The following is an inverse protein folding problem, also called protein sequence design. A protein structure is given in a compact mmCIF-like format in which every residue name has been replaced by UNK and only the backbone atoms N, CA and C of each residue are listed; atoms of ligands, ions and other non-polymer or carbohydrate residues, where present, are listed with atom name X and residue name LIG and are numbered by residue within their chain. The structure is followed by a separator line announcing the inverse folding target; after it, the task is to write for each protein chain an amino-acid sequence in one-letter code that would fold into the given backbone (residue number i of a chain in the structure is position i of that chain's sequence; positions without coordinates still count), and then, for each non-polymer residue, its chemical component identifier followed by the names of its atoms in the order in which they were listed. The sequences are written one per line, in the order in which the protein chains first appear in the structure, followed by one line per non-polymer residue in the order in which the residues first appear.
data_IF_794284193370
#
_entry.id   IF_794284193370
#
_cell.length_a   1.000
_cell.length_b   1.000
_cell.length_c   1.000
_cell.angle_alpha   90.00
_cell.angle_beta   90.00
_cell.angle_gamma   90.00
#
_symmetry.space_group_name_H-M   'P 1'
#
loop_
_entity.id
_entity.type
_entity.pdbx_description
1 polymer ?
#
# COMPACT_ATOMS: atom_id res chain seq x y z
N UNK A 1 -20.20 -66.96 6.63
CA UNK A 1 -19.99 -65.55 7.14
C UNK A 1 -18.70 -64.74 6.69
N UNK A 2 -17.89 -65.90 6.14
CA UNK A 2 -16.16 -64.85 6.84
C UNK A 2 -16.35 -64.38 4.81
N UNK A 3 -16.54 -64.77 3.92
CA UNK A 3 -16.92 -64.65 2.27
C UNK A 3 -17.27 -63.45 2.22
N UNK A 4 -18.79 -62.78 2.98
CA UNK A 4 -19.28 -61.90 3.09
C UNK A 4 -19.06 -60.47 3.76
N UNK A 5 -18.20 -60.81 4.92
CA UNK A 5 -17.17 -59.40 5.81
C UNK A 5 -16.12 -59.15 4.76
N UNK A 6 -15.29 -60.57 4.14
CA UNK A 6 -14.65 -59.93 3.06
C UNK A 6 -14.80 -58.95 1.94
N UNK A 7 -15.95 -59.40 1.37
CA UNK A 7 -16.74 -58.31 0.15
C UNK A 7 -16.72 -57.26 0.78
N UNK A 8 -17.36 -57.25 1.90
CA UNK A 8 -18.00 -56.10 2.35
C UNK A 8 -16.50 -55.14 2.25
N UNK A 9 -15.49 -55.43 3.51
CA UNK A 9 -14.51 -54.62 3.29
C UNK A 9 -13.48 -53.91 2.08
N UNK A 10 -13.76 -55.08 1.16
CA UNK A 10 -13.19 -54.65 -0.08
C UNK A 10 -14.07 -53.72 -0.47
N UNK A 11 -15.31 -53.75 -0.60
CA UNK A 11 -16.51 -52.78 -1.36
C UNK A 11 -16.53 -51.52 -0.66
N UNK A 12 -16.05 -51.76 1.01
CA UNK A 12 -16.00 -50.60 1.29
C UNK A 12 -14.36 -49.51 1.03
N UNK A 13 -13.01 -50.40 1.08
CA UNK A 13 -12.01 -49.90 0.51
C UNK A 13 -11.83 -49.34 -0.71
N UNK A 14 -12.74 -49.76 -1.77
CA UNK A 14 -12.99 -49.22 -2.98
C UNK A 14 -13.72 -48.04 -2.76
N UNK A 15 -14.69 -47.61 -2.20
CA UNK A 15 -15.82 -46.19 -2.42
C UNK A 15 -14.57 -45.55 -1.07
N UNK A 16 -13.48 -45.88 -0.72
CA UNK A 16 -12.82 -44.74 0.38
C UNK A 16 -11.92 -44.54 -0.83
N UNK A 17 -11.41 -45.20 -1.66
CA UNK A 17 -10.38 -44.86 -2.11
C UNK A 17 -11.02 -44.28 -3.65
N UNK A 18 -12.20 -44.31 -4.30
CA UNK A 18 -13.04 -43.43 -5.19
C UNK A 18 -13.38 -42.03 -4.50
N UNK A 19 -13.21 -42.00 -3.31
CA UNK A 19 -13.63 -40.86 -3.04
C UNK A 19 -12.97 -39.96 -2.40
N UNK A 20 -11.81 -40.62 -2.20
CA UNK A 20 -10.43 -39.99 -1.84
C UNK A 20 -9.63 -39.57 -2.72
N UNK A 21 -9.66 -40.81 -4.14
CA UNK A 21 -9.19 -39.75 -5.40
C UNK A 21 -9.86 -38.71 -6.40
N UNK A 22 -11.26 -38.77 -5.89
CA UNK A 22 -12.58 -38.20 -6.67
C UNK A 22 -12.16 -36.25 -5.72
N UNK A 23 -12.00 -36.69 -4.18
CA UNK A 23 -11.45 -35.57 -3.70
C UNK A 23 -9.93 -35.24 -4.30
N UNK A 24 -9.10 -35.99 -4.10
CA UNK A 24 -7.66 -35.10 -4.45
C UNK A 24 -8.19 -34.73 -5.80
N UNK A 25 -8.78 -34.95 -6.86
CA UNK A 25 -8.76 -34.50 -8.04
C UNK A 25 -9.80 -33.45 -8.04
N UNK A 26 -10.96 -33.77 -7.45
CA UNK A 26 -11.47 -32.28 -7.04
C UNK A 26 -10.38 -30.86 -6.06
N UNK A 27 -9.82 -31.01 -5.41
CA UNK A 27 -8.70 -30.08 -4.87
C UNK A 27 -7.57 -29.92 -5.72
N UNK A 28 -6.68 -30.72 -6.68
CA UNK A 28 -5.83 -30.88 -7.77
C UNK A 28 -6.35 -29.93 -9.05
N UNK A 29 -7.41 -30.04 -9.44
CA UNK A 29 -8.12 -29.39 -10.77
C UNK A 29 -9.26 -28.28 -10.37
N UNK A 30 -9.76 -28.27 -9.79
CA UNK A 30 -11.00 -27.45 -9.08
C UNK A 30 -10.70 -26.35 -8.04
N UNK A 31 -10.38 -26.75 -7.24
CA UNK A 31 -10.05 -25.70 -6.08
C UNK A 31 -8.46 -24.73 -6.68
N UNK A 32 -8.18 -25.12 -7.88
CA UNK A 32 -7.15 -24.20 -8.71
C UNK A 32 -8.05 -22.64 -9.30
N UNK A 33 -9.42 -22.90 -8.73
CA UNK A 33 -9.84 -21.43 -9.68
C UNK A 33 -9.39 -20.04 -8.42
N UNK A 34 -9.55 -20.16 -6.84
CA UNK A 34 -8.34 -19.71 -6.29
C UNK A 34 -7.26 -19.09 -6.70
N UNK A 35 -6.56 -19.86 -7.29
CA UNK A 35 -5.16 -19.73 -8.24
C UNK A 35 -5.33 -18.57 -9.17
N UNK A 36 -6.47 -18.10 -9.88
CA UNK A 36 -6.45 -17.34 -11.28
C UNK A 36 -6.13 -16.09 -10.57
N UNK A 37 -4.59 -15.19 -10.76
CA UNK A 37 -4.34 -14.06 -10.48
C UNK A 37 -4.85 -12.81 -11.60
N UNK A 38 -5.28 -13.68 -12.76
CA UNK A 38 -6.06 -12.21 -13.60
C UNK A 38 -6.88 -11.72 -12.89
N UNK A 39 -6.84 -10.25 -13.46
CA UNK A 39 -7.80 -9.26 -13.06
C UNK A 39 -7.02 -7.91 -12.57
N UNK A 40 -7.80 -6.62 -12.99
CA UNK A 40 -7.57 -5.54 -12.53
C UNK A 40 -7.36 -5.30 -10.75
N UNK A 41 -6.56 -4.90 -10.56
CA UNK A 41 -6.02 -4.71 -9.05
C UNK A 41 -5.55 -3.86 -8.76
N UNK A 42 -6.33 -3.07 -7.46
CA UNK A 42 -6.08 -2.05 -6.67
C UNK A 42 -5.47 -1.98 -5.28
N UNK A 43 -4.29 -1.31 -4.88
CA UNK A 43 -3.47 -1.30 -3.70
C UNK A 43 -3.48 0.38 -3.58
N UNK A 44 -3.13 0.16 -2.38
CA UNK A 44 -3.20 1.45 -1.43
C UNK A 44 -1.87 1.38 -1.05
N UNK A 45 -0.65 2.70 -1.02
CA UNK A 45 0.23 2.64 -0.10
C UNK A 45 0.37 3.70 0.53
N UNK A 46 -0.05 3.16 1.95
CA UNK A 46 0.03 3.74 3.26
C UNK A 46 1.12 5.01 3.58
N UNK A 47 0.68 6.50 3.36
CA UNK A 47 2.12 7.57 4.16
C UNK A 47 1.71 8.37 4.93
N UNK A 48 1.10 8.08 5.50
CA UNK A 48 0.43 8.65 6.99
C UNK A 48 1.82 8.51 7.91
N UNK A 49 1.84 7.15 8.26
CA UNK A 49 2.80 7.28 9.67
C UNK A 49 4.21 7.99 8.71
N UNK A 50 4.48 7.40 7.43
CA UNK A 50 6.01 8.74 7.36
C UNK A 50 6.03 9.90 7.22
N UNK A 51 4.87 10.58 6.59
CA UNK A 51 4.47 11.99 6.70
C UNK A 51 4.45 12.53 7.94
N UNK A 52 3.58 11.98 8.79
CA UNK A 52 3.82 12.65 10.36
C UNK A 52 5.04 12.63 11.11
N UNK A 53 6.05 11.70 10.65
CA UNK A 53 7.04 11.25 11.48
C UNK A 53 8.53 12.58 10.86
N UNK A 54 8.14 12.50 9.44
CA UNK A 54 8.77 13.64 9.13
C UNK A 54 8.64 14.91 9.23
N UNK A 55 6.90 15.08 9.16
CA UNK A 55 6.70 16.62 9.62
C UNK A 55 6.75 16.28 11.41
N UNK A 56 6.77 16.00 12.03
CA UNK A 56 7.09 16.05 13.70
C UNK A 56 8.41 16.25 13.79
N UNK A 57 9.42 15.76 13.10
CA UNK A 57 11.06 15.84 12.92
C UNK A 57 11.19 17.49 12.88
N UNK A 58 10.31 17.85 11.78
CA UNK A 58 10.44 18.98 11.12
C UNK A 58 9.82 20.25 12.53
N UNK A 59 8.69 20.14 13.11
CA UNK A 59 7.73 20.79 13.76
C UNK A 59 8.45 20.97 15.14
N UNK A 60 9.22 19.76 15.84
CA UNK A 60 10.17 19.64 16.52
C UNK A 60 10.94 21.00 16.94
N UNK A 61 11.72 21.17 15.91
CA UNK A 61 12.77 22.34 15.56
C UNK A 61 11.71 23.78 16.24
N UNK A 62 11.05 23.91 15.93
CA UNK A 62 10.39 24.91 16.80
C UNK A 62 9.99 25.25 17.87
N UNK A 63 11.42 25.59 18.67
CA UNK A 63 11.69 25.99 20.53
C UNK A 63 10.18 26.04 21.02
N UNK A 64 9.98 25.81 22.07
CA UNK A 64 9.07 26.16 23.27
C UNK A 64 7.60 25.38 23.48
N UNK A 65 7.04 24.55 22.22
CA UNK A 65 6.00 23.92 22.39
C UNK A 65 6.08 22.27 21.79
N UNK A 66 5.38 21.73 22.78
CA UNK A 66 5.35 20.31 22.73
C UNK A 66 4.93 19.60 22.02
N UNK A 67 4.98 19.16 20.80
CA UNK A 67 3.88 18.43 19.61
C UNK A 67 4.79 16.85 19.99
N UNK A 68 3.68 16.24 19.88
CA UNK A 68 3.64 14.16 19.87
C UNK A 68 3.28 13.88 18.53
N UNK A 69 3.42 12.44 18.07
CA UNK A 69 3.68 12.08 16.92
C UNK A 69 1.78 12.30 16.85
N UNK A 70 1.08 11.67 17.96
CA UNK A 70 -0.59 11.57 17.89
C UNK A 70 -1.13 12.75 17.41
N UNK A 71 -0.45 13.92 17.79
CA UNK A 71 -0.87 15.25 17.36
C UNK A 71 -0.79 15.58 16.08
N UNK A 72 0.47 15.15 15.38
CA UNK A 72 0.25 15.43 13.76
C UNK A 72 -0.36 14.36 13.12
N UNK A 73 0.00 13.32 13.73
CA UNK A 73 -0.46 11.65 13.23
C UNK A 73 -2.44 12.05 12.86
N UNK A 74 -2.74 12.76 13.88
CA UNK A 74 -4.25 13.63 13.99
C UNK A 74 -4.68 14.65 12.69
N UNK A 75 -3.97 14.92 12.47
CA UNK A 75 -3.85 16.21 11.11
C UNK A 75 -3.60 15.38 9.92
N UNK A 76 -3.15 14.37 9.60
CA UNK A 76 -2.97 13.61 8.81
C UNK A 76 -3.38 12.20 8.61
N UNK A 77 -4.24 12.27 8.30
CA UNK A 77 -5.07 10.43 8.01
C UNK A 77 -5.45 10.25 6.67
N UNK A 78 -5.63 9.18 6.75
CA UNK A 78 -5.74 8.52 5.22
C UNK A 78 -4.95 8.70 4.28
N UNK A 79 -3.76 9.35 4.23
CA UNK A 79 -2.71 9.36 3.14
C UNK A 79 -2.55 8.13 2.46
N UNK A 80 -3.18 8.30 1.33
CA UNK A 80 -2.90 6.84 0.58
C UNK A 80 -2.77 7.29 -0.93
N UNK A 81 -1.80 6.71 -1.67
CA UNK A 81 -1.33 6.64 -2.57
C UNK A 81 -1.61 5.14 -3.30
N UNK A 82 -2.24 5.27 -4.65
CA UNK A 82 -3.15 4.31 -4.92
C UNK A 82 -2.07 3.60 -6.48
N UNK A 83 -1.77 2.09 -6.21
CA UNK A 83 -1.39 1.22 -7.54
C UNK A 83 -2.29 0.52 -8.06
N UNK A 84 -2.05 0.60 -9.66
CA UNK A 84 -3.24 -0.31 -9.99
C UNK A 84 -1.88 -1.06 -10.57
N UNK A 85 -2.77 -2.95 -10.73
CA UNK A 85 -1.91 -4.02 -10.80
C UNK A 85 -2.92 -4.81 -11.79
N UNK A 86 -2.56 -4.89 -12.80
CA UNK A 86 -3.41 -5.59 -13.90
C UNK A 86 -2.45 -7.03 -14.44
N UNK A 87 -3.09 -8.32 -14.02
CA UNK A 87 -2.72 -9.72 -14.19
C UNK A 87 -3.26 -10.10 -15.96
N UNK A 88 -2.51 -11.04 -16.74
CA UNK A 88 -3.41 -11.54 -17.98
C UNK A 88 -2.75 -13.00 -17.75
N UNK A 89 -3.48 -13.58 -17.54
CA UNK A 89 -2.58 -14.85 -17.36
C UNK A 89 -2.65 -15.76 -18.83
N UNK A 90 -1.59 -16.24 -19.28
CA UNK A 90 -1.04 -16.53 -20.56
C UNK A 90 -1.36 -17.90 -20.64
N UNK A 91 -0.49 -19.12 -19.82
CA UNK A 91 -0.77 -20.50 -19.05
C UNK A 91 -0.58 -20.81 -17.51
N UNK A 92 -0.91 -21.65 -17.39
CA UNK A 92 -1.35 -22.24 -16.10
C UNK A 92 0.05 -21.85 -15.00
N UNK A 93 -0.64 -21.13 -14.21
CA UNK A 93 0.22 -19.84 -12.89
C UNK A 93 1.20 -19.12 -14.00
N UNK A 94 0.98 -18.83 -14.77
CA UNK A 94 2.41 -17.52 -15.38
C UNK A 94 1.34 -16.82 -16.48
N UNK A 95 2.08 -15.84 -16.97
CA UNK A 95 1.39 -14.37 -17.30
C UNK A 95 1.67 -13.22 -17.91
N UNK A 96 1.57 -12.09 -18.01
CA UNK A 96 1.64 -10.46 -18.40
C UNK A 96 1.31 -9.95 -16.89
N UNK A 97 1.61 -9.16 -16.77
CA UNK A 97 1.65 -8.12 -15.73
C UNK A 97 1.72 -6.64 -16.60
N UNK A 98 0.98 -5.32 -15.56
CA UNK A 98 1.31 -3.99 -15.87
C UNK A 98 1.11 -3.61 -14.37
N UNK A 99 2.05 -2.76 -14.33
CA UNK A 99 2.09 -1.88 -12.91
C UNK A 99 1.92 -0.32 -13.18
N UNK A 100 1.80 0.70 -12.13
CA UNK A 100 1.59 1.82 -12.17
C UNK A 100 1.14 2.70 -11.13
N UNK A 101 2.03 3.46 -10.62
CA UNK A 101 1.36 3.94 -9.66
C UNK A 101 0.43 5.88 -10.14
N UNK A 102 -0.34 5.60 -9.69
CA UNK A 102 -1.47 6.99 -10.09
C UNK A 102 -1.38 8.05 -10.13
N UNK A 103 -0.74 8.60 -10.59
CA UNK A 103 -0.17 10.49 -10.61
C UNK A 103 -1.03 11.17 -10.06
N UNK A 104 -2.41 11.16 -10.59
CA UNK A 104 -3.49 11.91 -9.38
C UNK A 104 -3.61 11.53 -7.91
N UNK A 105 -3.28 10.41 -7.87
CA UNK A 105 -3.70 9.95 -6.19
C UNK A 105 -2.63 10.51 -5.81
N UNK A 106 -1.01 10.39 -6.27
CA UNK A 106 -0.19 10.82 -5.44
C UNK A 106 -0.31 12.60 -5.41
N UNK A 107 -0.65 13.32 -6.11
CA UNK A 107 -0.93 14.40 -5.48
C UNK A 107 -1.98 15.19 -5.09
N UNK A 108 -3.06 14.42 -5.12
CA UNK A 108 -3.90 14.41 -3.44
C UNK A 108 -3.37 13.67 -2.79
N UNK A 109 -2.95 12.67 -2.67
CA UNK A 109 -2.24 12.46 -1.41
C UNK A 109 -1.42 13.65 -0.81
N UNK A 110 -0.23 14.18 -1.79
CA UNK A 110 0.88 15.00 -1.46
C UNK A 110 0.05 16.65 -0.90
N UNK A 111 -0.92 16.64 -1.63
CA UNK A 111 -1.95 18.15 -1.20
C UNK A 111 -2.21 17.99 0.10
N UNK A 112 -3.22 16.89 0.17
CA UNK A 112 -3.25 16.16 1.82
C UNK A 112 -2.61 16.07 2.81
N UNK A 113 -1.24 15.61 2.73
CA UNK A 113 -0.15 15.41 3.44
C UNK A 113 0.29 17.05 4.16
N UNK A 114 0.36 18.21 2.73
CA UNK A 114 0.55 19.47 3.34
C UNK A 114 -0.41 20.35 3.88
N UNK A 115 -1.83 19.82 3.90
CA UNK A 115 -2.80 20.41 4.67
C UNK A 115 -2.78 19.98 5.83
N UNK A 116 -2.62 18.99 6.05
CA UNK A 116 -2.35 18.38 7.75
C UNK A 116 -1.12 18.91 8.33
N UNK A 117 -0.16 19.46 7.72
CA UNK A 117 0.77 19.50 8.44
C UNK A 117 0.52 21.07 7.99
N UNK A 118 0.14 21.78 7.63
CA UNK A 118 0.00 23.22 7.41
C UNK A 118 -0.97 23.61 8.74
N UNK A 119 -2.23 22.49 9.19
CA UNK A 119 -2.77 22.48 10.35
C UNK A 119 -2.13 22.62 11.67
N UNK A 120 -1.06 21.56 12.17
CA UNK A 120 -0.57 21.15 12.63
C UNK A 120 0.89 22.81 13.32
N UNK A 121 1.47 22.94 11.67
CA UNK A 121 1.90 24.18 11.99
C UNK A 121 1.20 25.29 12.65
N UNK A 122 0.35 25.78 12.22
CA UNK A 122 -0.88 26.83 12.94
C UNK A 122 -1.24 26.90 14.00
N UNK A 123 -1.68 25.46 14.46
CA UNK A 123 -1.67 24.99 16.24
C UNK A 123 -0.15 25.28 17.08
N UNK A 124 0.47 25.11 16.73
CA UNK A 124 1.54 25.63 16.74
C UNK A 124 2.33 26.92 17.29
N UNK A 125 1.85 27.96 16.40
CA UNK A 125 2.08 29.61 15.91
C UNK A 125 0.48 30.11 17.06
N UNK A 126 -0.04 29.18 16.75
CA UNK A 126 -0.72 29.67 17.63
C UNK A 126 -0.84 29.65 18.83
N UNK A 127 -0.20 28.63 19.26
CA UNK A 127 0.46 28.44 20.76
C UNK A 127 1.63 29.10 21.51
N UNK A 128 2.23 29.52 20.48
CA UNK A 128 3.59 30.45 20.53
C UNK A 128 3.39 31.97 20.59
N UNK A 129 2.23 32.33 19.93
CA UNK A 129 1.24 33.93 19.92
C UNK A 129 0.96 33.90 21.48
N UNK A 130 0.32 32.64 21.63
CA UNK A 130 0.06 32.79 23.30
C UNK A 130 0.32 33.30 24.24
N UNK A 131 1.66 31.96 24.34
CA UNK A 131 2.92 32.20 25.19
C UNK A 131 3.23 33.39 25.34
N UNK A 132 3.38 34.63 24.10
CA UNK A 132 3.74 35.69 23.94
C UNK A 132 2.97 36.91 24.64
N UNK A 133 1.81 36.48 24.57
CA UNK A 133 1.10 37.18 25.26
C UNK A 133 0.07 37.82 24.53
N UNK A 134 0.26 37.16 22.77
CA UNK A 134 -0.67 37.78 21.80
C UNK A 134 -2.38 36.69 22.20
N UNK A 135 -2.98 37.02 23.38
CA UNK A 135 -4.35 36.16 23.62
C UNK A 135 -5.47 36.29 22.46
N UNK A 136 -5.62 37.56 21.75
CA UNK A 136 -6.73 37.65 20.99
C UNK A 136 -5.59 37.19 19.02
N UNK A 137 -6.71 36.90 18.75
CA UNK A 137 -5.97 36.33 17.47
C UNK A 137 -5.69 35.18 16.70
N UNK A 138 -5.42 34.30 17.07
CA UNK A 138 -5.24 32.97 17.62
C UNK A 138 -5.59 31.56 17.37
N UNK A 139 -7.34 31.71 16.77
CA UNK A 139 -7.78 30.78 15.34
C UNK A 139 -6.61 30.85 14.13
N UNK A 140 -7.20 29.72 13.69
CA UNK A 140 -6.53 28.96 12.62
C UNK A 140 -6.84 30.39 11.52
N UNK A 141 -7.70 31.43 11.42
CA UNK A 141 -8.20 31.97 10.75
C UNK A 141 -7.29 33.15 10.21
N UNK A 142 -7.15 33.55 12.03
CA UNK A 142 -6.74 34.96 12.00
C UNK A 142 -4.44 34.79 12.19
N UNK A 143 -4.56 33.49 12.17
CA UNK A 143 -3.19 32.48 12.17
C UNK A 143 -2.55 32.59 10.88
N UNK A 144 -3.36 31.92 9.32
CA UNK A 144 -3.39 31.73 8.49
C UNK A 144 -3.15 33.48 7.83
N UNK A 145 -4.32 34.19 7.90
CA UNK A 145 -4.05 35.70 7.70
C UNK A 145 -2.87 35.94 7.71
N UNK A 146 -1.99 36.00 9.38
CA UNK A 146 -0.75 36.48 9.57
C UNK A 146 0.60 36.25 8.92
N UNK A 147 0.06 34.69 8.02
CA UNK A 147 1.37 34.06 7.60
C UNK A 147 1.52 34.33 5.88
N UNK A 148 0.15 34.78 5.58
CA UNK A 148 -0.18 35.35 4.24
C UNK A 148 0.53 36.86 4.22
N UNK A 149 -0.03 37.49 5.33
CA UNK A 149 0.95 39.19 5.47
C UNK A 149 2.17 38.97 5.38
N UNK A 150 2.86 38.12 6.03
CA UNK A 150 4.08 37.84 7.00
C UNK A 150 5.20 37.12 5.63
N UNK A 151 4.74 36.43 4.91
CA UNK A 151 5.05 35.35 3.92
C UNK A 151 4.82 35.34 2.44
N UNK A 152 3.68 36.27 2.50
CA UNK A 152 3.13 36.83 1.12
C UNK A 152 2.84 35.02 -0.12
N UNK A 153 2.68 34.00 0.99
CA UNK A 153 1.62 33.38 0.47
C UNK A 153 1.07 32.34 1.91
N UNK A 154 0.13 31.47 1.08
CA UNK A 154 -0.38 30.18 2.32
C UNK A 154 0.43 29.46 3.53
N UNK A 155 0.22 29.49 4.25
CA UNK A 155 0.71 28.05 4.90
C UNK A 155 1.49 26.92 4.23
N UNK A 156 -0.19 25.67 3.71
CA UNK A 156 0.67 25.17 2.65
C UNK A 156 1.47 25.47 1.73
N UNK A 157 1.50 26.63 0.83
CA UNK A 157 2.40 26.66 -0.52
C UNK A 157 3.93 27.46 0.40
N UNK A 158 3.99 27.57 1.56
CA UNK A 158 5.09 28.28 2.36
C UNK A 158 5.76 26.62 2.53
N UNK A 159 5.22 25.68 3.25
CA UNK A 159 5.40 24.17 3.57
C UNK A 159 5.97 23.41 1.96
N UNK A 160 5.23 23.50 1.42
CA UNK A 160 5.43 23.03 0.29
C UNK A 160 7.09 23.35 -0.50
N UNK A 161 7.09 24.68 0.01
CA UNK A 161 8.07 25.29 -0.81
C UNK A 161 9.61 25.44 0.12
N UNK A 162 9.31 25.37 1.35
CA UNK A 162 10.15 25.30 2.65
C UNK A 162 10.42 24.31 3.34
N UNK A 163 9.47 23.45 3.76
CA UNK A 163 9.23 22.45 4.31
C UNK A 163 10.14 21.28 3.57
N UNK A 164 9.98 19.85 4.51
CA UNK A 164 10.61 18.77 4.53
C UNK A 164 9.88 18.36 3.47
N UNK A 165 10.25 17.22 2.52
CA UNK A 165 9.79 16.49 1.91
C UNK A 165 8.79 15.00 2.15
N UNK A 166 7.85 15.76 2.89
CA UNK A 166 6.62 14.34 3.33
C UNK A 166 6.73 13.27 3.10
N UNK A 167 6.31 13.22 1.91
CA UNK A 167 6.51 11.99 0.45
C UNK A 167 7.93 11.74 -0.03
N UNK A 168 7.56 10.65 -0.34
CA UNK A 168 8.74 10.12 -1.44
C UNK A 168 8.93 10.76 -2.80
N UNK A 169 9.60 11.26 -3.60
CA UNK A 169 8.54 11.70 -4.86
C UNK A 169 7.92 10.62 -5.84
N UNK A 170 7.26 11.42 -6.75
CA UNK A 170 6.66 10.64 -7.56
C UNK A 170 7.65 10.09 -8.33
N UNK A 171 8.49 10.01 -9.00
CA UNK A 171 9.70 9.04 -9.43
C UNK A 171 10.19 8.39 -8.19
N UNK A 172 10.71 8.07 -7.30
CA UNK A 172 10.97 7.14 -6.69
C UNK A 172 9.73 6.11 -6.40
N UNK A 173 8.50 6.64 -6.29
CA UNK A 173 7.71 5.24 -6.15
C UNK A 173 7.39 4.75 -7.77
N UNK A 174 7.33 5.30 -8.62
CA UNK A 174 7.12 4.65 -9.91
C UNK A 174 8.69 3.93 -9.83
N UNK A 175 9.70 4.32 -9.78
CA UNK A 175 10.68 3.46 -10.03
C UNK A 175 10.82 2.01 -9.12
N UNK A 176 10.27 2.18 -7.63
CA UNK A 176 9.71 0.59 -7.05
C UNK A 176 8.54 0.29 -7.82
N UNK A 177 7.72 0.45 -8.21
CA UNK A 177 6.15 0.06 -8.50
C UNK A 177 5.94 -0.15 -9.88
N UNK A 178 6.38 1.10 -10.89
CA UNK A 178 5.84 1.06 -12.26
C UNK A 178 6.44 0.05 -12.87
N UNK A 179 5.84 -0.81 -14.01
CA UNK A 179 6.53 -1.69 -15.17
C UNK A 179 5.40 -2.72 -15.62
N UNK A 180 5.78 -3.02 -16.74
CA UNK A 180 5.46 -4.39 -17.37
C UNK A 180 6.46 -5.73 -17.22
N UNK A 181 5.76 -6.91 -17.38
CA UNK A 181 6.45 -7.65 -18.28
C UNK A 181 5.60 -9.35 -17.70
N UNK A 182 6.67 -10.02 -17.47
CA UNK A 182 5.96 -11.72 -17.19
C UNK A 182 6.29 -11.91 -15.93
N UNK A 183 5.30 -12.90 -15.81
CA UNK A 183 4.68 -13.45 -14.10
C UNK A 183 5.00 -15.11 -13.89
N UNK A 184 5.29 -15.74 -13.18
CA UNK A 184 5.04 -16.80 -12.75
C UNK A 184 4.64 -17.03 -11.23
N UNK A 185 3.72 -18.14 -10.82
CA UNK A 185 2.75 -17.84 -9.65
C UNK A 185 3.10 -19.61 -9.61
N UNK A 186 4.08 -19.87 -8.54
CA UNK A 186 3.49 -21.40 -8.09
C UNK A 186 3.99 -21.70 -6.30
N UNK A 187 3.58 -21.97 -5.88
CA UNK A 187 3.63 -23.04 -4.48
C UNK A 187 3.64 -21.27 -3.48
N UNK A 188 2.34 -20.51 -3.91
CA UNK A 188 2.72 -19.61 -2.82
C UNK A 188 3.41 -18.15 -2.96
N UNK A 189 4.46 -18.16 -4.26
CA UNK A 189 5.74 -17.16 -4.68
C UNK A 189 4.75 -16.64 -5.87
N UNK A 190 4.83 -15.63 -5.95
CA UNK A 190 4.18 -14.79 -7.08
C UNK A 190 5.63 -13.90 -7.63
N UNK A 191 6.53 -14.80 -9.17
CA UNK A 191 7.84 -13.97 -9.76
C UNK A 191 7.30 -13.11 -10.53
N UNK A 192 7.80 -11.72 -10.57
CA UNK A 192 7.67 -10.70 -11.32
C UNK A 192 9.13 -10.77 -12.38
N UNK A 193 9.15 -10.91 -13.33
CA UNK A 193 9.98 -10.23 -14.12
C UNK A 193 10.12 -9.31 -15.22
N UNK A 194 10.78 -8.35 -15.01
CA UNK A 194 10.29 -6.72 -15.45
C UNK A 194 10.85 -6.43 -17.02
N UNK A 195 10.66 -5.80 -17.50
CA UNK A 195 10.69 -5.77 -19.15
C UNK A 195 12.15 -4.67 -18.75
N UNK A 196 13.18 -4.65 -19.85
CA UNK A 196 14.29 -3.92 -19.36
C UNK A 196 14.17 -2.55 -18.94
N UNK A 197 14.29 -1.75 -18.00
CA UNK A 197 14.74 -0.73 -17.19
C UNK A 197 13.87 -0.39 -16.14
N UNK A 198 13.22 -0.63 -15.87
CA UNK A 198 12.11 -0.84 -14.16
C UNK A 198 13.04 -1.83 -12.93
N UNK A 199 12.68 -1.47 -11.64
CA UNK A 199 12.67 -2.33 -10.52
C UNK A 199 13.38 -3.70 -10.24
N UNK A 200 15.11 -4.30 -11.50
CA UNK A 200 15.92 -4.69 -10.23
C UNK A 200 15.44 -6.09 -11.62
N UNK A 201 15.22 -6.47 -12.83
CA UNK A 201 14.97 -7.59 -13.23
C UNK A 201 14.36 -8.57 -12.64
N UNK A 202 14.48 -9.36 -11.94
CA UNK A 202 13.18 -9.78 -11.15
C UNK A 202 12.99 -9.66 -9.74
N UNK A 203 11.19 -9.31 -9.25
CA UNK A 203 10.95 -9.38 -8.15
C UNK A 203 10.26 -10.94 -7.70
N UNK A 204 10.28 -11.05 -6.11
CA UNK A 204 9.79 -12.87 -5.87
C UNK A 204 9.36 -12.77 -4.67
N UNK A 205 8.01 -12.21 -5.28
CA UNK A 205 7.14 -11.85 -3.46
C UNK A 205 6.27 -13.44 -3.06
N UNK A 206 6.11 -13.48 -1.72
CA UNK A 206 4.58 -13.97 -1.13
C UNK A 206 3.73 -13.77 -1.81
N UNK A 207 2.76 -14.25 -2.08
CA UNK A 207 1.22 -13.76 -2.03
C UNK A 207 -0.06 -14.77 -1.40
N UNK A 208 -0.52 -13.75 -1.04
CA UNK A 208 -1.97 -14.61 -0.34
C UNK A 208 -2.93 -14.08 -0.90
N UNK A 209 -3.60 -14.82 -1.38
CA UNK A 209 -5.00 -14.30 -2.35
C UNK A 209 -5.89 -15.43 -1.16
N UNK A 210 -6.88 -14.47 -1.22
CA UNK A 210 -8.37 -15.03 -0.83
C UNK A 210 -9.63 -13.86 -1.35
N UNK A 211 -10.48 -14.33 -1.84
CA UNK A 211 -11.49 -14.23 -2.83
C UNK A 211 -11.44 -13.32 -3.94
N UNK A 212 -11.60 -11.79 -3.09
CA UNK A 212 -11.12 -10.22 -3.92
C UNK A 212 -9.83 -9.76 -3.62
N UNK A 213 -9.30 -10.42 -2.73
CA UNK A 213 -7.66 -9.66 -2.06
C UNK A 213 -6.74 -10.39 -2.35
N UNK A 214 -5.59 -9.39 -3.09
CA UNK A 214 -4.49 -10.32 -3.38
C UNK A 214 -3.42 -9.58 -2.27
N UNK A 215 -2.51 -9.93 -1.37
CA UNK A 215 -1.87 -9.28 -0.31
C UNK A 215 -0.68 -10.23 -1.20
N UNK A 216 0.69 -8.92 -1.62
CA UNK A 216 1.75 -8.98 -1.69
C UNK A 216 2.54 -9.10 -0.60
N UNK A 217 3.68 -9.60 -0.21
CA UNK A 217 4.78 -9.63 0.95
C UNK A 217 5.93 -9.73 0.52
N UNK A 218 6.66 -9.04 1.31
CA UNK A 218 8.06 -8.71 0.96
C UNK A 218 9.04 -10.20 0.07
N UNK A 219 10.20 -9.50 -0.51
CA UNK A 219 10.91 -10.74 -1.23
C UNK A 219 11.44 -11.88 -0.21
N UNK A 220 11.64 -12.68 -0.61
CA UNK A 220 12.63 -13.94 -0.36
C UNK A 220 13.81 -13.75 -1.10
N UNK A 221 15.03 -13.03 -0.52
CA UNK A 221 16.11 -12.84 -0.61
C UNK A 221 17.43 -12.26 -0.99
N UNK A 222 16.59 -10.41 -1.08
CA UNK A 222 17.79 -9.46 -1.33
C UNK A 222 17.79 -8.57 0.33
N UNK A 223 19.55 -8.71 0.59
CA UNK A 223 20.08 -7.72 1.41
C UNK A 223 20.47 -6.84 0.98
N UNK A 224 19.83 -5.94 0.81
CA UNK A 224 20.79 -4.13 0.87
C UNK A 224 19.46 -3.75 1.05
N UNK A 225 19.72 -2.88 2.11
CA UNK A 225 19.35 -1.36 2.44
C UNK A 225 17.61 -0.42 1.93
N UNK A 226 17.07 -1.38 2.25
CA UNK A 226 15.32 -0.96 1.51
C UNK A 226 14.98 0.22 2.43
N UNK A 227 14.53 1.48 1.60
CA UNK A 227 13.56 2.24 1.84
C UNK A 227 12.35 1.67 2.68
N UNK A 228 12.27 2.73 3.84
CA UNK A 228 11.16 2.56 4.91
C UNK A 228 9.59 1.80 4.22
N UNK A 229 10.12 2.29 3.53
CA UNK A 229 8.67 2.24 2.16
C UNK A 229 8.32 0.49 2.04
N UNK A 230 9.27 -0.44 1.86
CA UNK A 230 8.82 -1.64 1.68
C UNK A 230 8.56 -2.85 2.76
N UNK A 231 8.67 -2.02 3.95
CA UNK A 231 8.53 -2.76 5.30
C UNK A 231 7.09 -3.15 5.33
N UNK A 232 5.92 -2.93 4.50
CA UNK A 232 4.63 -2.74 4.46
C UNK A 232 3.95 -3.62 3.64
N UNK A 233 3.27 -5.07 3.85
CA UNK A 233 2.44 -5.23 2.77
C UNK A 233 1.31 -4.84 2.31
N UNK A 234 1.80 -5.04 0.47
CA UNK A 234 0.83 -4.16 -0.54
C UNK A 234 -0.55 -5.09 -0.45
N UNK A 235 -1.82 -4.47 0.14
CA UNK A 235 -2.90 -5.33 -0.21
C UNK A 235 -3.72 -4.18 -1.06
N UNK A 236 -3.90 -5.41 -2.32
CA UNK A 236 -4.95 -5.14 -3.94
C UNK A 236 -5.82 -6.09 -3.78
N UNK A 237 -6.87 -4.60 -4.23
CA UNK A 237 -8.33 -5.57 -4.27
C UNK A 237 -9.02 -5.71 -5.44
N UNK A 238 -9.43 -6.82 -6.28
CA UNK A 238 -9.82 -6.82 -7.34
C UNK A 238 -10.82 -6.41 -8.15
N UNK A 239 -10.58 -4.88 -8.83
CA UNK A 239 -12.08 -4.40 -9.36
C UNK A 239 -12.93 -5.39 -9.91
N UNK A 240 -14.35 -4.83 -9.35
CA UNK A 240 -15.39 -5.84 -10.19
C UNK A 240 -15.68 -5.05 -11.23
N UNK A 241 -16.08 -6.25 -12.11
CA UNK A 241 -16.54 -5.58 -13.53
C UNK A 241 -17.78 -5.11 -13.13
N UNK A 242 -18.31 -3.50 -13.46
CA UNK A 242 -19.01 -3.06 -13.18
C UNK A 242 -19.93 -3.79 -13.99
N UNK A 243 -21.01 -4.50 -13.36
CA UNK A 243 -22.55 -4.70 -13.91
C UNK A 243 -23.14 -3.79 -14.51
N UNK A 244 -23.09 -3.39 -15.71
CA UNK A 244 -24.28 -2.59 -16.51
C UNK A 244 -25.27 -3.21 -17.04
#
# INVERSE_FOLDING_TARGET
MRKIRKNVIVTILILTLGASTALLAYLHFFAADDRRLSGEWTGELHMTEQAAVTALGWLQDMEAVKVTLEDVESCMQELTVQIDLTLEQTARGEGTFQCNVLPESYDACRQAAYEGFAEAFRGLLAERLRMAGYAEGTDGEAVEALVIETFGMSTVSYLMTCGPALLPSLEELQAGYDGSGVYEAAEGILTRQFETGGAGAVRSERYIRKDASLILLEETGSGDSKKALDRYPVVYTLKQPQVR
#
